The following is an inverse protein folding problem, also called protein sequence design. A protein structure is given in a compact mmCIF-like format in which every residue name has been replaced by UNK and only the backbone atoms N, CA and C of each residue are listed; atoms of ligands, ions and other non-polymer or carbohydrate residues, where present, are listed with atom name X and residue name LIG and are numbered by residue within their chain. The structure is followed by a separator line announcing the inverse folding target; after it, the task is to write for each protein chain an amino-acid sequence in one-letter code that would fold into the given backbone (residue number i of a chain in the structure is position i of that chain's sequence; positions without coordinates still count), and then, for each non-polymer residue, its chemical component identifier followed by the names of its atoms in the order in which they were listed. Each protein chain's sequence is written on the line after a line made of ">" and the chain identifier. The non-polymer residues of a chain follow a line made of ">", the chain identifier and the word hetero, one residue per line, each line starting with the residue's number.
data_IF_542131433432
#
_entry.id   IF_542131433432
#
_cell.length_a   1.000
_cell.length_b   1.000
_cell.length_c   1.000
_cell.angle_alpha   90.00
_cell.angle_beta   90.00
_cell.angle_gamma   90.00
#
_symmetry.space_group_name_H-M   'P 1'
#
loop_
_entity.id
_entity.type
_entity.pdbx_description
1 polymer ?
#
# COMPACT_ATOMS: atom_id res chain seq x y z
N UNK A 1 6.89 0.69 -5.87
CA UNK A 1 6.34 -0.73 -6.18
C UNK A 1 5.86 -1.54 -4.59
N UNK A 2 4.66 -1.51 -4.29
CA UNK A 2 3.81 -1.75 -3.11
C UNK A 2 3.26 -3.01 -2.70
N UNK A 3 3.61 -3.40 -1.59
CA UNK A 3 3.13 -4.85 -1.00
C UNK A 3 2.50 -5.31 0.23
N UNK A 4 1.44 -5.72 0.23
CA UNK A 4 0.48 -5.93 1.65
C UNK A 4 0.65 -7.25 1.96
N UNK A 5 1.53 -7.67 3.14
CA UNK A 5 1.58 -8.74 3.93
C UNK A 5 0.56 -9.00 5.05
N UNK A 6 0.45 -9.80 5.45
CA UNK A 6 -0.01 -10.20 6.73
C UNK A 6 0.57 -10.76 7.59
N UNK A 7 0.68 -10.70 8.65
CA UNK A 7 1.40 -11.11 9.92
C UNK A 7 2.38 -12.39 9.98
N UNK A 8 1.37 -13.12 9.18
CA UNK A 8 2.11 -15.07 8.88
C UNK A 8 3.11 -14.33 7.29
N UNK A 9 3.20 -13.87 6.94
CA UNK A 9 4.39 -13.46 6.11
C UNK A 9 3.84 -13.76 4.32
N UNK A 10 2.06 -14.18 4.12
CA UNK A 10 1.35 -14.21 2.89
C UNK A 10 1.32 -12.96 2.56
N UNK A 11 1.10 -12.88 0.75
CA UNK A 11 0.86 -11.44 0.33
C UNK A 11 -0.35 -11.04 0.36
N UNK A 12 -0.98 -10.47 0.48
CA UNK A 12 -2.47 -9.97 0.44
C UNK A 12 -2.60 -8.91 -0.84
N UNK A 13 -1.90 -8.51 -1.05
CA UNK A 13 -1.93 -7.55 -2.91
C UNK A 13 -0.72 -7.03 -2.61
N UNK A 14 -0.73 -6.68 -3.70
CA UNK A 14 1.04 -6.01 -5.12
C UNK A 14 0.23 -5.20 -5.78
N UNK A 15 0.72 -4.33 -6.06
CA UNK A 15 0.74 -3.17 -7.05
C UNK A 15 2.19 -2.71 -7.71
N UNK A 16 1.96 -3.16 -9.21
CA UNK A 16 3.46 -2.04 -9.51
C UNK A 16 2.78 -0.80 -10.71
N UNK A 17 2.98 0.45 -9.81
CA UNK A 17 2.84 1.63 -10.64
C UNK A 17 3.85 1.71 -12.07
N UNK A 18 3.09 2.37 -13.12
CA UNK A 18 3.72 2.83 -14.25
C UNK A 18 5.13 3.68 -13.26
N UNK A 19 6.42 3.52 -13.96
CA UNK A 19 7.26 4.31 -13.51
C UNK A 19 7.61 5.47 -13.02
N UNK A 20 6.52 6.47 -13.11
CA UNK A 20 6.07 8.16 -12.69
C UNK A 20 4.82 8.11 -12.03
N UNK A 21 4.60 7.41 -11.29
CA UNK A 21 3.43 7.29 -10.01
C UNK A 21 4.37 7.19 -8.95
N UNK A 22 3.66 8.59 -7.96
CA UNK A 22 4.59 8.63 -6.59
C UNK A 22 3.73 7.56 -5.88
N UNK A 23 4.47 6.98 -5.10
CA UNK A 23 4.03 5.54 -4.00
C UNK A 23 3.42 6.56 -2.90
N UNK A 24 2.86 7.41 -2.54
CA UNK A 24 1.87 7.87 -1.75
C UNK A 24 0.63 8.71 -2.66
N UNK A 25 0.26 8.27 -3.85
CA UNK A 25 -1.05 8.53 -4.94
C UNK A 25 -2.00 7.31 -4.35
N UNK A 26 -3.14 7.98 -3.58
CA UNK A 26 -4.06 7.49 -3.20
C UNK A 26 -4.81 6.45 -4.49
N UNK A 27 -4.62 6.99 -5.33
CA UNK A 27 -4.77 5.84 -6.83
C UNK A 27 -4.18 4.71 -7.21
N UNK A 28 -3.47 4.83 -5.83
CA UNK A 28 -2.08 3.65 -6.06
C UNK A 28 -2.65 2.44 -4.44
N UNK A 29 -2.70 3.49 -3.59
CA UNK A 29 -3.26 2.53 -2.20
C UNK A 29 -4.84 2.33 -2.31
N UNK A 30 -5.94 3.03 -2.91
CA UNK A 30 -7.29 2.57 -2.79
C UNK A 30 -7.55 1.29 -3.08
N UNK A 31 -7.19 0.84 -4.60
CA UNK A 31 -6.80 -0.76 -4.99
C UNK A 31 -6.76 -1.61 -4.59
N UNK A 32 -4.96 -1.16 -3.49
CA UNK A 32 -4.54 -2.51 -2.96
C UNK A 32 -5.32 -2.72 -1.32
N UNK A 33 -5.57 -1.60 -0.88
CA UNK A 33 -6.12 -2.21 0.59
C UNK A 33 -7.78 -2.09 0.37
N UNK A 34 -8.45 -2.51 -0.70
CA UNK A 34 -10.02 -1.97 -1.13
C UNK A 34 -10.53 -3.67 -0.48
N UNK A 35 -10.12 -4.45 -0.21
CA UNK A 35 -10.34 -5.98 0.14
C UNK A 35 -9.42 -6.34 1.77
N UNK A 36 -8.92 -5.00 2.26
CA UNK A 36 -8.42 -5.81 3.32
C UNK A 36 -9.21 -4.58 4.71
N UNK A 37 -9.71 -5.52 5.46
CA UNK A 37 -10.14 -4.60 6.76
C UNK A 37 -9.68 -4.71 7.49
N UNK A 38 -9.29 -4.13 8.93
CA UNK A 38 -8.66 -3.98 9.93
C UNK A 38 -7.38 -3.36 9.76
N UNK A 39 -6.61 -3.27 11.10
CA UNK A 39 -5.33 -2.30 11.50
C UNK A 39 -4.49 -2.38 9.75
N UNK A 40 -4.10 -1.29 8.90
CA UNK A 40 -2.92 -1.16 8.11
C UNK A 40 -2.26 -0.33 9.11
N UNK A 41 -1.05 -0.89 8.53
CA UNK A 41 0.53 -0.41 9.30
C UNK A 41 1.17 -0.07 7.97
N UNK A 42 2.13 0.91 7.96
CA UNK A 42 2.62 1.70 6.99
C UNK A 42 4.09 2.46 7.83
N UNK A 43 5.01 2.44 6.54
CA UNK A 43 6.14 3.39 6.91
C UNK A 43 5.47 4.78 7.38
N UNK A 44 6.24 5.35 7.76
CA UNK A 44 5.73 6.91 8.23
C UNK A 44 6.08 7.68 7.05
N UNK A 45 6.97 7.52 5.75
CA UNK A 45 7.01 8.33 4.79
C UNK A 45 5.96 8.13 3.81
N UNK A 46 4.96 7.29 4.24
CA UNK A 46 3.57 6.93 3.66
C UNK A 46 2.31 7.57 4.71
N UNK A 47 2.62 8.23 5.01
CA UNK A 47 1.68 8.93 6.36
C UNK A 47 1.59 9.97 6.41
N UNK A 48 2.60 10.50 6.28
CA UNK A 48 3.10 11.89 6.53
C UNK A 48 3.58 12.63 5.36
N UNK A 49 2.55 13.84 5.09
CA UNK A 49 2.78 14.97 4.35
C UNK A 49 3.02 16.13 5.12
N UNK A 50 4.10 16.40 5.57
CA UNK A 50 4.66 17.88 5.98
C UNK A 50 5.35 18.53 4.52
#
# INVERSE_FOLDING_TARGET
>A
MHLIVNDQGEILSFMKPPRNVDDRNLKVIFPLVKNIYDKLFGDRGYINQS
#
